data_IF_753509418733
#
_entry.id   IF_753509418733
#
_cell.length_a   1.000
_cell.length_b   1.000
_cell.length_c   1.000
_cell.angle_alpha   90.00
_cell.angle_beta   90.00
_cell.angle_gamma   90.00
#
_symmetry.space_group_name_H-M   'P 1'
#
loop_
_entity.id
_entity.type
_entity.pdbx_description
1 polymer ?
#
# COMPACT_ATOMS: atom_id res chain seq x y z
N UNK A 1 -1.31 32.58 -17.88
CA UNK A 1 -1.91 31.33 -17.45
C UNK A 1 -1.68 30.30 -18.02
N UNK A 2 -0.98 29.78 -17.28
CA UNK A 2 0.17 28.18 -17.54
C UNK A 2 -1.06 27.31 -16.73
N UNK A 3 -1.60 26.67 -17.91
CA UNK A 3 -2.57 25.03 -17.00
C UNK A 3 -1.36 24.10 -16.74
N UNK A 4 -1.29 23.78 -15.12
CA UNK A 4 -0.61 22.74 -14.72
C UNK A 4 -1.03 21.55 -15.78
N UNK A 5 -0.18 21.01 -16.50
CA UNK A 5 -0.27 19.39 -16.81
C UNK A 5 -0.26 18.48 -15.84
N UNK A 6 -1.51 18.09 -15.07
CA UNK A 6 -1.77 17.45 -14.23
C UNK A 6 -1.67 16.00 -15.42
N UNK A 7 -0.12 15.29 -15.44
CA UNK A 7 -0.30 13.87 -15.69
C UNK A 7 -1.17 12.68 -15.19
N UNK A 8 -2.48 12.17 -16.23
CA UNK A 8 -2.96 10.95 -15.50
C UNK A 8 -2.00 9.76 -15.40
N UNK A 9 -1.49 9.78 -14.05
CA UNK A 9 -0.56 8.63 -13.39
C UNK A 9 -1.63 7.90 -12.90
N UNK A 10 -1.71 6.59 -13.74
CA UNK A 10 -2.06 5.82 -12.72
C UNK A 10 -0.90 4.46 -12.46
N UNK A 11 -0.98 4.35 -10.83
CA UNK A 11 0.25 3.63 -10.88
C UNK A 11 -0.02 1.99 -11.14
N UNK A 12 0.61 1.74 -12.02
CA UNK A 12 0.31 0.14 -12.20
C UNK A 12 1.55 -0.63 -12.00
N UNK A 13 1.72 -1.04 -10.92
CA UNK A 13 3.08 -1.78 -10.61
C UNK A 13 2.73 -3.71 -11.68
N UNK A 14 2.86 -3.27 -12.82
CA UNK A 14 2.99 -4.62 -14.10
C UNK A 14 4.04 -5.19 -13.57
N UNK A 15 4.64 -6.67 -13.56
CA UNK A 15 5.28 -7.01 -13.33
C UNK A 15 5.62 -7.56 -14.46
N UNK A 16 6.40 -7.06 -15.13
CA UNK A 16 6.33 -6.94 -16.91
C UNK A 16 8.07 -8.03 -16.71
N UNK A 17 8.01 -9.18 -16.65
CA UNK A 17 9.07 -10.24 -16.64
C UNK A 17 8.78 -10.28 -17.96
N UNK A 18 9.62 -9.94 -18.72
CA UNK A 18 10.10 -10.19 -20.39
C UNK A 18 10.45 -11.61 -20.10
N UNK A 19 9.74 -12.53 -20.69
CA UNK A 19 9.75 -13.67 -21.17
C UNK A 19 10.14 -13.52 -22.53
N UNK A 20 11.29 -13.44 -23.17
CA UNK A 20 11.47 -13.06 -24.68
C UNK A 20 10.76 -14.82 -25.69
N UNK A 21 9.32 -14.84 -26.08
CA UNK A 21 8.86 -15.04 -27.27
C UNK A 21 7.54 -14.04 -27.99
N UNK A 22 8.91 -14.12 -29.27
CA UNK A 22 8.48 -13.75 -30.32
C UNK A 22 6.76 -13.88 -30.66
N UNK A 23 5.85 -13.18 -30.18
CA UNK A 23 4.54 -13.21 -30.01
C UNK A 23 3.51 -12.26 -29.63
N UNK A 24 2.50 -11.64 -31.14
CA UNK A 24 2.07 -10.76 -31.14
C UNK A 24 2.18 -10.00 -29.50
N UNK A 25 2.56 -8.75 -29.48
CA UNK A 25 2.13 -7.71 -28.52
C UNK A 25 0.67 -7.41 -28.35
N UNK A 26 0.03 -8.26 -27.95
CA UNK A 26 -1.89 -7.87 -27.98
C UNK A 26 -1.54 -6.61 -26.77
N UNK A 27 -1.89 -5.60 -27.02
CA UNK A 27 -1.96 -4.25 -26.08
C UNK A 27 -2.64 -4.95 -24.91
N UNK A 28 -2.10 -5.27 -23.80
CA UNK A 28 -2.77 -5.71 -22.71
C UNK A 28 -4.05 -4.44 -22.75
N UNK A 29 -5.55 -4.86 -22.66
CA UNK A 29 -6.62 -4.01 -22.29
C UNK A 29 -6.39 -4.04 -21.15
N UNK A 30 -6.45 -2.80 -20.72
CA UNK A 30 -6.19 -2.60 -18.95
C UNK A 30 -7.66 -2.71 -18.46
N UNK A 31 -7.52 -4.02 -17.62
CA UNK A 31 -8.83 -4.43 -17.27
C UNK A 31 -8.87 -4.00 -16.28
N UNK A 32 -10.77 -3.29 -16.30
CA UNK A 32 -11.11 -2.37 -15.70
C UNK A 32 -11.41 -3.06 -13.92
N UNK A 33 -10.61 -4.22 -13.79
CA UNK A 33 -11.00 -4.51 -12.49
C UNK A 33 -9.79 -4.59 -11.50
N UNK A 34 -9.83 -4.39 -10.29
CA UNK A 34 -8.82 -4.38 -9.28
C UNK A 34 -8.03 -5.47 -9.50
N UNK A 35 -6.68 -5.23 -9.57
CA UNK A 35 -5.85 -6.32 -8.80
C UNK A 35 -5.86 -6.54 -7.58
N UNK A 36 -5.86 -7.78 -7.55
CA UNK A 36 -5.90 -8.53 -6.31
C UNK A 36 -4.72 -8.49 -5.14
N UNK A 37 -4.78 -8.42 -3.99
CA UNK A 37 -3.99 -7.80 -3.09
C UNK A 37 -4.18 -6.44 -2.70
N UNK A 38 -3.03 -6.02 -2.06
CA UNK A 38 -3.42 -4.27 -0.79
C UNK A 38 -1.93 -3.79 -0.84
N UNK A 39 -2.48 -2.38 -0.82
CA UNK A 39 -1.19 -1.64 -0.23
C UNK A 39 -1.48 -0.93 1.13
N UNK A 40 -0.98 -1.50 2.04
CA UNK A 40 -1.28 -1.20 3.71
C UNK A 40 -0.15 -0.24 3.67
N UNK A 41 -0.26 1.02 4.61
CA UNK A 41 0.45 2.30 4.96
C UNK A 41 -0.26 2.23 6.41
N UNK A 42 0.80 1.86 7.81
CA UNK A 42 0.74 1.99 8.98
C UNK A 42 1.78 2.90 9.28
N UNK A 43 1.09 3.67 9.67
CA UNK A 43 1.72 5.16 9.77
C UNK A 43 2.85 5.42 11.48
N UNK A 44 3.17 5.93 11.79
CA UNK A 44 4.46 6.19 12.83
C UNK A 44 4.30 7.44 13.15
N UNK A 45 4.48 7.60 14.37
CA UNK A 45 4.23 9.15 15.08
C UNK A 45 5.75 10.21 14.87
N UNK A 46 6.53 9.67 14.12
CA UNK A 46 7.08 10.32 13.77
C UNK A 46 7.39 10.78 11.87
N UNK A 47 5.97 10.32 11.59
CA UNK A 47 6.20 10.70 9.89
C UNK A 47 6.46 9.37 8.91
N UNK A 48 6.65 8.81 9.55
CA UNK A 48 7.34 7.44 8.87
C UNK A 48 5.86 6.46 8.73
N UNK A 49 6.54 5.18 7.59
CA UNK A 49 5.21 4.32 7.83
C UNK A 49 6.20 2.93 7.53
N UNK A 50 5.78 2.58 8.22
CA UNK A 50 5.88 0.88 7.74
C UNK A 50 4.92 0.58 6.67
N UNK A 51 5.04 -0.44 5.23
CA UNK A 51 4.22 -0.49 4.48
C UNK A 51 4.30 -1.75 3.73
N UNK A 52 3.09 -2.64 3.42
CA UNK A 52 3.22 -3.97 2.88
C UNK A 52 2.49 -3.93 2.15
N UNK A 53 2.88 -3.86 0.53
CA UNK A 53 2.19 -4.13 -0.73
C UNK A 53 2.18 -5.59 -1.33
N UNK A 54 0.95 -6.31 -1.38
CA UNK A 54 0.57 -7.29 -1.70
C UNK A 54 0.17 -7.94 -3.20
N UNK A 55 0.57 -8.49 -3.63
CA UNK A 55 -0.42 -9.50 -4.91
C UNK A 55 0.05 -10.75 -4.74
N UNK A 56 -1.17 -10.83 -5.43
CA UNK A 56 -2.66 -12.26 -4.83
C UNK A 56 -2.09 -13.01 -6.62
N UNK A 57 -1.74 -13.89 -6.72
CA UNK A 57 -2.13 -15.28 -7.45
C UNK A 57 -3.13 -16.22 -7.99
N UNK A 58 -3.71 -16.52 -8.65
CA UNK A 58 -4.67 -17.43 -8.97
C UNK A 58 -3.68 -18.94 -9.13
N UNK A 59 -3.32 -19.39 -8.57
CA UNK A 59 -2.60 -20.86 -8.34
C UNK A 59 -3.65 -21.74 -9.25
N UNK A 60 -4.71 -21.35 -9.36
CA UNK A 60 -5.21 -22.70 -10.02
C UNK A 60 -5.12 -22.88 -11.61
N UNK A 61 -4.37 -21.53 -11.97
CA UNK A 61 -4.12 -20.68 -12.93
C UNK A 61 -2.72 -21.51 -13.51
N UNK A 62 -2.21 -22.10 -14.48
CA UNK A 62 -0.89 -22.55 -14.80
C UNK A 62 0.74 -21.73 -14.78
N UNK A 63 0.08 -20.63 -15.61
CA UNK A 63 0.92 -19.38 -15.80
C UNK A 63 1.09 -18.66 -14.13
N UNK A 64 0.13 -18.29 -13.64
CA UNK A 64 0.48 -17.62 -12.26
C UNK A 64 0.87 -18.42 -11.41
N UNK A 65 0.58 -19.86 -11.60
CA UNK A 65 1.39 -21.18 -10.44
C UNK A 65 2.72 -20.88 -10.70
N UNK A 66 3.23 -20.96 -12.20
CA UNK A 66 4.62 -20.99 -12.02
C UNK A 66 5.20 -19.49 -11.71
N UNK A 67 4.86 -18.30 -11.96
CA UNK A 67 5.54 -17.53 -11.79
C UNK A 67 5.66 -17.61 -10.24
N UNK A 68 4.57 -17.43 -9.11
CA UNK A 68 4.52 -17.58 -7.76
C UNK A 68 5.20 -18.80 -6.88
N UNK A 69 5.60 -19.74 -7.64
CA UNK A 69 6.41 -20.83 -7.51
C UNK A 69 7.86 -20.98 -7.71
N UNK A 70 8.14 -19.42 -8.81
CA UNK A 70 9.93 -19.32 -8.86
C UNK A 70 9.91 -18.31 -7.79
N UNK A 71 8.61 -17.33 -7.56
CA UNK A 71 9.21 -16.40 -6.44
C UNK A 71 9.35 -16.75 -4.88
N UNK A 72 8.72 -18.02 -4.97
CA UNK A 72 8.39 -19.43 -3.61
C UNK A 72 9.99 -19.98 -3.49
N UNK A 73 10.68 -20.52 -4.67
CA UNK A 73 11.32 -21.32 -4.67
C UNK A 73 12.72 -20.87 -4.95
N UNK A 74 12.87 -19.87 -5.49
CA UNK A 74 13.85 -19.10 -5.82
C UNK A 74 14.44 -17.99 -5.18
N UNK A 75 14.97 -17.69 -4.50
CA UNK A 75 15.67 -16.67 -3.63
C UNK A 75 16.12 -15.29 -4.21
N UNK A 76 17.04 -15.82 -5.51
CA UNK A 76 17.68 -14.87 -6.03
C UNK A 76 16.67 -14.26 -7.11
N UNK A 77 15.17 -14.68 -7.33
CA UNK A 77 14.21 -14.11 -8.34
C UNK A 77 13.58 -13.54 -7.44
N UNK A 78 13.49 -13.95 -5.90
CA UNK A 78 12.55 -12.41 -5.42
C UNK A 78 13.28 -11.58 -4.70
N UNK A 79 14.48 -12.11 -4.14
CA UNK A 79 15.57 -10.43 -4.29
C UNK A 79 15.39 -9.58 -5.22
N UNK A 80 15.35 -10.34 -6.63
CA UNK A 80 15.16 -9.68 -7.96
C UNK A 80 13.84 -8.69 -7.81
N UNK A 81 13.10 -9.19 -7.48
CA UNK A 81 11.56 -8.72 -7.35
C UNK A 81 11.49 -7.45 -6.25
N UNK A 82 11.63 -7.97 -5.01
CA UNK A 82 11.87 -6.81 -4.32
C UNK A 82 12.73 -5.49 -4.45
N UNK A 83 13.60 -5.57 -5.42
CA UNK A 83 14.70 -4.78 -5.58
C UNK A 83 13.79 -4.20 -6.69
N UNK A 84 12.38 -4.44 -7.71
CA UNK A 84 11.99 -4.15 -8.93
C UNK A 84 10.97 -3.35 -7.84
N UNK A 85 9.81 -3.57 -7.26
CA UNK A 85 9.26 -2.76 -6.35
C UNK A 85 10.09 -1.53 -5.44
N UNK A 86 11.20 -1.70 -4.67
CA UNK A 86 11.89 -0.77 -3.74
C UNK A 86 12.30 0.66 -5.88
N UNK A 87 13.17 -0.24 -6.80
CA UNK A 87 12.84 0.86 -7.64
C UNK A 87 11.67 1.34 -8.44
N UNK A 88 10.68 0.97 -8.36
CA UNK A 88 9.61 1.99 -8.43
C UNK A 88 9.00 2.78 -7.75
N UNK A 89 9.19 2.54 -6.43
CA UNK A 89 8.49 3.50 -5.28
C UNK A 89 9.47 4.37 -5.33
N UNK A 90 11.12 4.20 -5.40
CA UNK A 90 11.87 5.17 -5.26
C UNK A 90 11.63 6.15 -6.72
N UNK A 91 11.69 5.59 -7.75
CA UNK A 91 10.89 6.46 -8.49
C UNK A 91 9.71 7.36 -8.90
N UNK A 92 8.91 6.87 -7.95
CA UNK A 92 7.59 7.41 -7.44
C UNK A 92 7.84 8.87 -6.19
N UNK A 93 9.01 8.47 -5.39
CA UNK A 93 9.00 9.36 -4.20
C UNK A 93 9.91 10.27 -4.89
N UNK A 94 10.92 10.21 -5.68
CA UNK A 94 12.14 11.20 -5.99
C UNK A 94 11.02 12.26 -6.85
N UNK A 95 9.90 11.64 -7.85
CA UNK A 95 8.95 12.67 -8.58
C UNK A 95 8.22 13.42 -7.60
N UNK A 96 7.68 12.75 -6.72
CA UNK A 96 7.23 14.06 -6.02
C UNK A 96 7.75 14.84 -5.01
N UNK A 97 9.26 13.86 -4.80
CA UNK A 97 9.89 15.28 -3.76
C UNK A 97 10.28 16.44 -4.75
N UNK A 98 10.29 16.54 -5.93
CA UNK A 98 10.32 17.48 -6.63
C UNK A 98 10.17 19.00 -6.49
N UNK A 99 8.61 18.50 -5.82
CA UNK A 99 7.39 19.33 -5.65
C UNK A 99 7.09 19.85 -4.26
N UNK A 100 8.34 18.99 -3.28
CA UNK A 100 7.65 18.62 -1.96
C UNK A 100 9.68 20.10 -1.11
N UNK A 101 9.37 20.14 0.22
CA UNK A 101 10.26 20.61 1.28
C UNK A 101 10.82 19.55 1.71
N UNK A 102 10.86 18.03 1.51
CA UNK A 102 10.89 16.46 1.91
C UNK A 102 11.52 15.35 1.07
N UNK A 103 12.42 14.60 1.38
CA UNK A 103 12.81 13.77 0.64
C UNK A 103 12.30 12.72 1.67
N UNK A 104 11.21 11.90 0.24
CA UNK A 104 10.63 10.62 0.38
C UNK A 104 11.71 9.19 0.17
N UNK A 105 11.98 8.44 1.20
CA UNK A 105 12.96 7.41 1.03
C UNK A 105 12.41 5.97 1.58
N UNK A 106 12.86 5.11 0.48
CA UNK A 106 12.38 3.58 0.15
C UNK A 106 13.38 3.11 1.28
N UNK A 107 12.91 2.91 2.06
CA UNK A 107 14.02 1.27 2.77
C UNK A 107 14.73 0.21 2.24
N UNK A 108 15.55 -1.04 2.44
CA UNK A 108 15.01 -2.09 2.04
C UNK A 108 14.01 -2.71 1.97
N UNK A 109 13.37 -3.62 0.70
CA UNK A 109 12.30 -4.24 0.34
C UNK A 109 12.84 -5.85 0.55
N UNK A 110 11.76 -6.37 1.51
CA UNK A 110 11.77 -7.59 1.65
C UNK A 110 10.60 -8.61 1.44
N UNK A 111 10.32 -9.53 0.89
CA UNK A 111 9.66 -10.35 -0.13
C UNK A 111 9.52 -11.31 0.62
N UNK A 112 8.17 -11.99 1.19
CA UNK A 112 7.62 -13.21 2.02
C UNK A 112 6.22 -13.63 0.81
N UNK A 113 6.40 -15.51 0.96
CA UNK A 113 5.35 -16.09 0.50
C UNK A 113 4.93 -16.89 0.98
N UNK A 114 3.32 -16.28 0.87
CA UNK A 114 2.07 -17.56 1.42
C UNK A 114 1.35 -17.94 0.65
N UNK A 115 0.59 -19.15 0.94
CA UNK A 115 -0.29 -19.91 0.02
C UNK A 115 -1.42 -20.28 1.33
N UNK A 116 -3.25 -19.59 0.90
CA UNK A 116 -4.22 -19.91 1.40
C UNK A 116 -5.13 -20.11 0.52
N UNK A 117 -5.30 -21.64 0.23
CA UNK A 117 -5.77 -22.48 -0.46
C UNK A 117 -6.06 -22.02 -2.13
N UNK A 118 -6.87 -21.89 -2.92
CA UNK A 118 -6.13 -21.48 -4.44
C UNK A 118 -5.49 -19.88 -4.82
N UNK A 119 -5.05 -19.66 -3.60
CA UNK A 119 -4.46 -18.32 -3.74
C UNK A 119 -2.86 -18.18 -3.43
N UNK A 120 -1.95 -18.04 -4.06
CA UNK A 120 -0.47 -17.78 -3.72
C UNK A 120 -0.77 -16.32 -3.56
N UNK A 121 0.14 -15.78 -2.42
CA UNK A 121 0.32 -14.18 -2.11
C UNK A 121 1.39 -14.30 -1.78
N UNK A 122 2.28 -13.17 -2.16
CA UNK A 122 3.60 -12.22 -2.20
C UNK A 122 3.69 -10.74 -1.57
N UNK A 123 3.82 -11.12 -0.09
CA UNK A 123 4.10 -9.15 0.79
C UNK A 123 5.47 -9.09 0.27
N UNK A 124 5.31 -7.66 0.03
CA UNK A 124 6.72 -6.86 -0.08
C UNK A 124 6.43 -5.74 1.38
N UNK A 125 7.43 -6.11 1.94
CA UNK A 125 7.27 -5.27 3.37
C UNK A 125 9.12 -3.89 3.06
N UNK A 126 8.32 -2.52 3.52
CA UNK A 126 9.27 -1.73 3.98
C UNK A 126 9.21 -0.62 4.47
N UNK A 127 10.29 -0.06 4.84
CA UNK A 127 9.79 1.44 6.15
C UNK A 127 9.89 2.69 4.94
N UNK A 128 9.03 3.50 4.75
CA UNK A 128 8.98 4.61 4.07
C UNK A 128 9.26 6.01 5.00
N UNK A 129 10.24 6.43 4.66
CA UNK A 129 10.80 7.49 5.77
C UNK A 129 9.92 9.05 5.33
N UNK A 130 10.01 9.57 5.78
CA UNK A 130 9.16 11.38 5.69
C UNK A 130 8.16 11.08 4.84
N UNK A 131 7.16 9.88 4.93
CA UNK A 131 6.43 9.97 4.59
C UNK A 131 4.71 10.40 4.33
N UNK A 132 4.80 11.02 6.08
CA UNK A 132 3.64 11.79 6.43
C UNK A 132 4.40 13.25 7.26
N UNK A 133 3.62 14.25 7.14
CA UNK A 133 4.07 15.34 7.74
C UNK A 133 3.97 15.29 9.75
N UNK A 134 4.60 16.33 10.05
CA UNK A 134 4.21 16.42 11.42
C UNK A 134 3.79 18.10 11.16
N UNK A 135 2.25 17.76 12.02
CA UNK A 135 2.02 19.64 11.95
C UNK A 135 1.26 19.37 13.64
N UNK A 136 1.89 19.92 14.30
CA UNK A 136 1.99 20.11 16.15
C UNK A 136 2.08 18.86 16.26
N UNK A 137 1.20 18.01 16.89
CA UNK A 137 0.85 16.63 17.63
C UNK A 137 0.12 15.87 16.33
N UNK A 138 -0.22 16.16 15.31
CA UNK A 138 -1.10 15.64 14.13
C UNK A 138 0.35 14.97 13.06
N UNK A 139 -0.47 13.77 12.54
CA UNK A 139 0.28 13.25 11.34
C UNK A 139 -0.28 13.41 9.76
N UNK A 140 0.04 13.91 9.03
CA UNK A 140 -0.87 14.49 8.08
C UNK A 140 0.04 13.69 6.90
N UNK A 141 -0.89 12.48 6.43
CA UNK A 141 -0.46 11.90 4.66
C UNK A 141 -1.37 12.11 3.89
N UNK A 142 -0.66 13.14 3.08
CA UNK A 142 -1.03 13.53 1.80
C UNK A 142 -0.10 12.88 0.27
N UNK A 143 0.72 13.52 0.84
CA UNK A 143 1.84 13.08 -0.80
C UNK A 143 2.43 11.69 -0.37
N UNK A 144 2.72 10.60 -1.31
CA UNK A 144 2.07 10.65 -2.81
C UNK A 144 1.11 11.27 -3.36
N UNK A 145 0.35 10.24 -2.54
CA UNK A 145 -1.32 10.15 -2.77
C UNK A 145 -2.10 10.86 -3.64
N UNK A 146 -2.02 12.13 -3.04
CA UNK A 146 -2.86 13.01 -3.79
C UNK A 146 -2.31 13.24 -5.28
N UNK A 147 -1.39 12.57 -5.98
CA UNK A 147 -0.89 12.81 -6.74
C UNK A 147 -1.80 11.84 -7.96
N UNK A 148 -1.89 10.68 -7.04
CA UNK A 148 -2.65 9.43 -8.08
C UNK A 148 -3.83 9.83 -8.72
N UNK A 149 -4.96 9.32 -9.37
CA UNK A 149 -5.75 9.50 -9.83
C UNK A 149 -6.64 8.17 -9.06
N UNK A 150 -6.20 7.04 -8.98
CA UNK A 150 -6.49 6.19 -8.32
C UNK A 150 -5.20 5.06 -8.31
N UNK A 151 -5.30 4.23 -7.42
CA UNK A 151 -4.74 2.97 -7.29
C UNK A 151 -5.59 1.32 -8.24
N UNK A 152 -4.59 0.71 -8.12
CA UNK A 152 -5.12 -0.61 -8.70
C UNK A 152 -5.76 -1.83 -7.57
N UNK A 153 -5.33 -1.18 -6.85
CA UNK A 153 -5.44 -2.05 -5.20
C UNK A 153 -6.07 -1.66 -4.43
N UNK A 154 -6.85 -2.63 -3.12
CA UNK A 154 -6.92 -1.93 -2.00
C UNK A 154 -6.08 -0.65 -1.67
N UNK A 155 -6.72 0.22 -0.73
CA UNK A 155 -5.72 1.33 -0.01
C UNK A 155 -6.05 0.75 1.42
N UNK A 156 -5.29 0.35 2.39
CA UNK A 156 -5.30 0.70 3.78
C UNK A 156 -4.49 1.29 4.59
N UNK A 157 -4.91 1.90 5.08
CA UNK A 157 -4.17 3.48 5.96
C UNK A 157 -4.63 3.09 7.66
N UNK A 158 -3.53 3.02 8.40
CA UNK A 158 -3.72 2.69 9.52
C UNK A 158 -3.25 3.86 10.75
N UNK A 159 -3.55 3.98 11.42
CA UNK A 159 -3.38 5.22 12.29
C UNK A 159 -1.77 4.43 13.45
N UNK A 160 -1.09 5.62 13.75
CA UNK A 160 -0.40 4.80 14.69
C UNK A 160 -0.96 4.42 16.36
N UNK A 161 -0.69 3.54 17.53
CA UNK A 161 -0.87 3.72 18.38
C UNK A 161 -1.59 4.53 19.18
N UNK A 162 -2.30 4.75 19.79
CA UNK A 162 -3.00 5.76 20.83
C UNK A 162 -3.39 7.30 19.66
N UNK A 163 -3.23 6.80 18.47
CA UNK A 163 -4.22 7.87 17.88
C UNK A 163 -5.33 7.60 16.90
N UNK A 164 -6.09 8.28 16.63
CA UNK A 164 -7.17 8.18 15.31
C UNK A 164 -7.34 8.74 14.34
N UNK A 165 -7.41 8.38 13.46
CA UNK A 165 -7.97 9.46 12.23
C UNK A 165 -9.39 10.23 12.20
N UNK A 166 -8.57 11.04 12.69
CA UNK A 166 -9.21 12.93 12.92
C UNK A 166 -9.96 13.72 11.56
N UNK A 167 -9.19 12.96 10.45
CA UNK A 167 -10.17 13.55 9.48
C UNK A 167 -9.45 12.24 7.87
N UNK A 168 -10.15 12.31 7.14
CA UNK A 168 -10.07 11.17 5.98
C UNK A 168 -10.97 12.21 4.55
N UNK A 169 -10.13 11.89 3.97
CA UNK A 169 -10.57 12.30 2.59
C UNK A 169 -9.60 11.84 1.37
N UNK A 170 -10.37 11.18 0.26
CA UNK A 170 -11.28 11.09 0.07
C UNK A 170 -12.57 9.97 1.03
N UNK A 171 -13.86 10.33 1.14
CA UNK A 171 -14.74 9.49 1.89
C UNK A 171 -13.99 7.72 1.83
N UNK A 172 -13.56 6.73 2.42
CA UNK A 172 -13.51 5.66 2.26
C UNK A 172 -14.59 4.66 2.41
N UNK A 173 -14.63 3.82 1.78
CA UNK A 173 -15.52 2.37 1.90
C UNK A 173 -15.91 1.76 3.06
N UNK A 174 -14.76 2.02 3.80
CA UNK A 174 -14.98 1.54 5.31
C UNK A 174 -13.67 2.20 6.50
N UNK A 175 -14.34 2.72 7.63
CA UNK A 175 -13.53 3.58 8.36
C UNK A 175 -14.17 3.11 10.14
N UNK A 176 -12.98 2.68 10.42
CA UNK A 176 -13.10 2.74 11.81
C UNK A 176 -11.94 3.72 12.70
N UNK A 177 -11.99 3.95 13.95
CA UNK A 177 -11.68 5.35 15.06
C UNK A 177 -9.72 4.93 13.99
N UNK A 178 -8.97 4.14 14.02
CA UNK A 178 -7.86 3.97 13.43
C UNK A 178 -7.60 3.67 11.95
N UNK A 179 -8.67 3.14 11.59
CA UNK A 179 -8.19 2.48 10.22
C UNK A 179 -8.99 3.23 8.54
N UNK A 180 -8.77 2.90 8.05
CA UNK A 180 -9.47 3.46 6.53
C UNK A 180 -9.40 2.97 5.75
N UNK A 181 -10.15 2.56 4.93
CA UNK A 181 -10.12 1.28 3.29
C UNK A 181 -10.87 2.17 2.14
N UNK A 182 -9.89 1.90 0.95
CA UNK A 182 -10.77 2.38 -0.16
C UNK A 182 -10.22 1.02 -1.12
N UNK A 183 -11.46 0.65 -2.06
CA UNK A 183 -11.42 -0.25 -2.58
C UNK A 183 -10.02 -0.27 -3.80
N UNK A 184 -9.84 -0.79 -4.84
CA UNK A 184 -9.03 -0.93 -6.00
C UNK A 184 -10.13 -0.08 -6.82
N UNK A 185 -8.87 1.13 -7.76
CA UNK A 185 -9.77 1.92 -8.58
C UNK A 185 -10.43 3.39 -8.13
N UNK A 186 -10.81 3.14 -6.35
CA UNK A 186 -10.87 4.37 -6.40
C UNK A 186 -10.69 5.76 -6.44
N UNK A 187 -11.23 6.63 -6.61
CA UNK A 187 -10.63 7.91 -7.38
C UNK A 187 -10.31 8.25 -5.96
N UNK A 188 -9.25 9.79 -6.61
CA UNK A 188 -8.70 10.17 -4.95
C UNK A 188 -8.82 11.30 -5.23
N UNK A 189 -8.84 11.88 -6.33
CA UNK A 189 -9.08 13.50 -6.69
C UNK A 189 -7.68 14.23 -5.74
N UNK A 190 -7.89 15.51 -6.08
CA UNK A 190 -6.76 16.43 -5.73
C UNK A 190 -6.68 16.09 -4.10
N UNK A 191 -7.93 16.06 -3.47
CA UNK A 191 -7.92 16.24 -1.96
C UNK A 191 -7.60 14.95 -1.04
N UNK A 192 -6.78 13.63 -1.50
CA UNK A 192 -6.37 12.89 -0.69
C UNK A 192 -5.01 13.64 0.06
N UNK A 193 -6.08 13.32 1.98
CA UNK A 193 -5.19 13.56 2.93
C UNK A 193 -6.04 12.52 3.76
N UNK A 194 -5.06 12.73 4.63
CA UNK A 194 -5.28 11.74 6.28
C UNK A 194 -4.85 12.62 7.31
N UNK A 195 -5.61 12.63 8.60
CA UNK A 195 -4.93 13.43 9.36
C UNK A 195 -5.12 12.11 10.52
N UNK A 196 -4.10 11.91 10.82
CA UNK A 196 -4.36 11.24 12.42
C UNK A 196 -3.71 12.40 13.81
N UNK A 197 -4.61 12.05 14.79
CA UNK A 197 -4.32 12.92 16.02
C UNK A 197 -4.65 11.89 17.34
N UNK A 198 -3.76 12.25 18.25
CA UNK A 198 -3.85 11.53 19.56
C UNK A 198 -5.38 11.17 19.61
N UNK A 199 -5.47 10.20 20.43
CA UNK A 199 -7.01 9.68 20.39
C UNK A 199 -7.49 10.26 21.45
N UNK A 200 -8.41 11.10 22.01
CA UNK A 200 -8.85 11.54 23.20
C UNK A 200 -9.49 10.90 23.88
N UNK A 201 -8.94 10.52 24.39
CA UNK A 201 -9.09 9.65 26.25
C UNK A 201 -10.07 10.63 26.81
N UNK A 202 -11.76 9.83 25.78
CA UNK A 202 -12.74 10.44 26.77
C UNK A 202 -12.70 9.11 28.24
N UNK A 203 -12.19 10.34 29.30
CA UNK A 203 -12.72 10.12 30.40
C UNK A 203 -14.10 9.79 30.84
N UNK A 204 -14.45 8.61 30.71
CA UNK A 204 -15.53 8.40 31.29
C UNK A 204 -15.20 6.86 32.06
N UNK A 205 -15.43 7.45 33.39
CA UNK A 205 -14.53 6.15 34.61
C UNK A 205 -15.33 4.89 34.16
N UNK A 206 -14.48 4.10 33.65
CA UNK A 206 -14.27 2.68 33.88
C UNK A 206 -13.26 2.17 33.99
N UNK A 207 -13.05 1.36 35.57
CA UNK A 207 -12.27 0.90 35.35
C UNK A 207 -12.23 -0.63 34.24
N UNK A 208 -11.15 -1.23 33.74
CA UNK A 208 -11.09 -2.25 33.50
C UNK A 208 -10.17 -2.47 32.63
N UNK A 209 -9.00 -3.37 32.88
CA UNK A 209 -7.99 -4.39 32.70
C UNK A 209 -7.33 -4.27 31.34
N UNK A 210 -5.54 -4.53 31.24
CA UNK A 210 -4.86 -4.08 30.25
C UNK A 210 -5.02 -5.53 29.54
N UNK A 211 -4.90 -5.80 28.22
CA UNK A 211 -5.09 -6.47 27.34
C UNK A 211 -3.79 -5.60 26.09
N UNK A 212 -2.64 -6.20 26.12
CA UNK A 212 -1.80 -6.23 25.25
C UNK A 212 -2.30 -6.62 23.76
N UNK A 213 -2.42 -5.76 22.99
CA UNK A 213 -2.82 -6.61 21.49
C UNK A 213 -1.75 -6.22 20.78
N UNK A 214 -0.52 -7.06 20.89
CA UNK A 214 0.26 -7.42 19.35
C UNK A 214 -0.91 -7.67 18.39
N UNK A 215 -0.62 -6.83 17.13
CA UNK A 215 -1.32 -7.27 16.05
C UNK A 215 0.17 -7.44 15.19
N UNK A 216 0.59 -8.67 15.33
CA UNK A 216 0.76 -9.42 14.53
C UNK A 216 0.28 -10.14 13.74
N UNK A 217 -0.71 -10.79 14.02
CA UNK A 217 -1.88 -12.12 13.58
C UNK A 217 -2.75 -11.61 12.98
N UNK A 218 -2.96 -11.19 12.26
CA UNK A 218 -4.46 -11.81 11.19
C UNK A 218 -4.05 -11.68 9.47
N UNK A 219 -3.16 -12.39 8.95
CA UNK A 219 -3.51 -12.53 7.61
C UNK A 219 -3.65 -13.87 7.40
N UNK A 220 -4.27 -14.42 8.35
CA UNK A 220 -4.58 -15.92 8.37
C UNK A 220 -6.22 -15.79 9.27
N UNK A 221 -7.25 -15.54 8.47
CA UNK A 221 -8.45 -15.86 8.38
C UNK A 221 -9.61 -16.26 7.32
N UNK A 222 -8.86 -17.41 7.46
CA UNK A 222 -9.87 -18.28 6.58
C UNK A 222 -11.47 -18.05 5.84
N UNK A 223 -11.54 -17.69 5.05
CA UNK A 223 -13.08 -17.63 3.98
C UNK A 223 -13.62 -19.40 3.86
N UNK A 224 -14.15 -19.63 5.33
CA UNK A 224 -15.02 -20.65 5.44
C UNK A 224 -16.75 -19.76 4.91
N UNK A 225 -16.91 -19.73 3.94
CA UNK A 225 -18.12 -20.01 3.20
C UNK A 225 -18.36 -19.62 1.55
#
# INVERSE_FOLDING_TARGET
MKLPVRALLVLCIVALFSGLSAGAVAAAEADDRPAGGQLVIELDTNGDADVVFTDEFDITDPQQRALFEELRENEEFRRAAAGQVRGSMQSVSERVAEDLDRELVIGEVTAETTVDGETGTVAYGFRWENLATLEDERIVLSEPFSTYTSLDRELVVVAPDGYELASVSPEPSRQEDAVARWPGLTEFGDGFEIVAAPAETHGDGSIAIGTAALLLSTLFFARER
#
